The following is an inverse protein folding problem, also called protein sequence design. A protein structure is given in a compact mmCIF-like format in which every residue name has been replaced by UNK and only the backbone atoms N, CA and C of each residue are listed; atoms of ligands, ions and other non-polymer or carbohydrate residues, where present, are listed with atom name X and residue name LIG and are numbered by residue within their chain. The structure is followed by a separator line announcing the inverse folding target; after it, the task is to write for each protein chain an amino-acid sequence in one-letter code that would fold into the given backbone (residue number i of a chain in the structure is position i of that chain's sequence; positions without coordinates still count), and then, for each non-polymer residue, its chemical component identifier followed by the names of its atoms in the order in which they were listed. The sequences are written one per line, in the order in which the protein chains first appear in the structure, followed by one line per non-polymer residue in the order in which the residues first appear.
data_IF_160198466456
#
_entry.id   IF_160198466456
#
_cell.length_a   1.000
_cell.length_b   1.000
_cell.length_c   1.000
_cell.angle_alpha   90.00
_cell.angle_beta   90.00
_cell.angle_gamma   90.00
#
_symmetry.space_group_name_H-M   'P 1'
#
loop_
_entity.id
_entity.type
_entity.pdbx_description
1 polymer ?
#
# COMPACT_ATOMS: atom_id res chain seq x y z
N UNK A 1 35.72 10.21 -15.81
CA UNK A 1 35.04 10.39 -14.55
C UNK A 1 35.90 10.53 -13.12
N UNK A 2 36.09 11.25 -12.30
CA UNK A 2 36.60 10.81 -10.91
C UNK A 2 36.58 9.84 -10.38
N UNK A 3 37.16 9.19 -9.60
CA UNK A 3 36.60 7.62 -8.86
C UNK A 3 35.46 8.12 -7.73
N UNK A 4 35.78 9.17 -7.06
CA UNK A 4 34.53 9.99 -6.03
C UNK A 4 33.69 10.35 -6.52
N UNK A 5 33.31 10.88 -8.16
CA UNK A 5 32.05 10.76 -8.80
C UNK A 5 31.02 9.92 -9.24
N UNK A 6 32.03 8.84 -9.50
CA UNK A 6 31.28 7.36 -9.84
C UNK A 6 30.61 7.00 -8.31
N UNK A 7 31.25 6.68 -7.37
CA UNK A 7 30.64 6.40 -6.05
C UNK A 7 29.45 7.17 -5.91
N UNK A 8 29.71 8.78 -6.13
CA UNK A 8 27.95 9.11 -5.37
C UNK A 8 27.08 9.31 -6.24
N UNK A 9 27.66 8.56 -7.62
CA UNK A 9 26.40 8.49 -8.47
C UNK A 9 25.67 7.16 -8.53
N UNK A 10 26.62 6.38 -8.31
CA UNK A 10 26.21 5.11 -7.50
C UNK A 10 25.23 4.66 -6.65
N UNK A 11 25.50 5.50 -5.29
CA UNK A 11 24.30 6.50 -4.55
C UNK A 11 23.45 6.55 -4.37
N UNK A 12 23.64 7.61 -5.18
CA UNK A 12 22.11 8.19 -5.95
C UNK A 12 21.39 7.72 -6.52
N UNK A 13 21.61 6.45 -7.59
CA UNK A 13 21.34 5.93 -7.94
C UNK A 13 20.31 4.76 -7.24
N UNK A 14 21.26 4.01 -6.29
CA UNK A 14 20.47 2.82 -4.73
C UNK A 14 19.36 3.87 -4.46
N UNK A 15 19.72 4.80 -3.94
CA UNK A 15 19.08 6.01 -3.21
C UNK A 15 17.48 6.37 -3.92
N UNK A 16 17.86 6.70 -5.29
CA UNK A 16 16.18 6.47 -6.23
C UNK A 16 15.77 5.39 -6.60
N UNK A 17 16.47 3.85 -6.30
CA UNK A 17 15.57 3.03 -6.93
C UNK A 17 15.11 2.45 -5.68
N UNK A 18 15.58 2.90 -4.09
CA UNK A 18 14.91 2.72 -2.91
C UNK A 18 13.74 3.50 -2.87
N UNK A 19 13.95 4.30 -2.98
CA UNK A 19 12.23 5.68 -3.18
C UNK A 19 11.35 5.36 -4.12
N UNK A 20 11.55 4.95 -5.10
CA UNK A 20 11.05 4.30 -5.96
C UNK A 20 9.76 2.91 -5.50
N UNK A 21 10.79 2.08 -4.97
CA UNK A 21 10.11 1.23 -4.37
C UNK A 21 8.95 1.28 -3.16
N UNK A 22 9.70 2.05 -2.54
CA UNK A 22 8.26 2.92 -1.62
C UNK A 22 7.40 3.31 -2.06
N UNK A 23 7.39 3.95 -2.92
CA UNK A 23 6.37 4.83 -3.62
C UNK A 23 5.16 3.78 -4.04
N UNK A 24 6.16 2.98 -4.77
CA UNK A 24 5.23 1.42 -5.34
C UNK A 24 4.26 0.93 -4.42
N UNK A 25 4.81 0.45 -3.42
CA UNK A 25 4.02 0.04 -1.81
C UNK A 25 2.77 1.23 -1.51
N UNK A 26 3.48 2.43 -1.53
CA UNK A 26 2.64 3.36 -1.11
C UNK A 26 1.39 3.55 -1.81
N UNK A 27 1.22 3.18 -3.06
CA UNK A 27 0.43 3.18 -4.31
C UNK A 27 -0.32 1.97 -4.07
N UNK A 28 -0.05 1.03 -4.16
CA UNK A 28 -0.53 -0.52 -3.83
C UNK A 28 -1.41 -0.11 -2.40
N UNK A 29 -1.40 0.12 -1.47
CA UNK A 29 -1.70 0.48 0.02
C UNK A 29 -3.07 1.38 -0.61
N UNK A 30 -2.76 3.05 -0.92
CA UNK A 30 -3.44 4.05 -1.24
C UNK A 30 -4.99 3.27 -2.49
N UNK A 31 -4.57 2.67 -3.42
CA UNK A 31 -5.74 1.93 -4.26
C UNK A 31 -6.89 0.80 -3.39
N UNK A 32 -6.01 0.24 -2.00
CA UNK A 32 -6.62 -0.51 -0.96
C UNK A 32 -7.50 0.12 -0.05
N UNK A 33 -6.79 0.87 0.51
CA UNK A 33 -7.93 2.10 1.30
C UNK A 33 -9.20 2.82 0.66
N UNK A 34 -8.89 2.69 -0.99
CA UNK A 34 -9.75 3.37 -1.64
C UNK A 34 -11.15 2.23 -2.03
N UNK A 35 -10.50 0.85 -2.24
CA UNK A 35 -12.04 -0.10 -2.04
C UNK A 35 -12.23 0.00 -0.68
N UNK A 36 -11.67 -0.21 0.16
CA UNK A 36 -12.32 0.17 1.66
C UNK A 36 -13.38 1.32 1.71
N UNK A 37 -13.06 2.52 1.08
CA UNK A 37 -13.84 3.66 1.33
C UNK A 37 -15.06 3.30 0.44
N UNK A 38 -15.01 2.82 -0.60
CA UNK A 38 -15.86 2.43 -1.50
C UNK A 38 -17.32 1.55 -1.18
N UNK A 39 -16.66 0.23 -0.20
CA UNK A 39 -17.35 -0.68 0.39
C UNK A 39 -17.89 0.25 1.29
N UNK A 40 -17.66 1.07 2.59
CA UNK A 40 -18.45 1.68 3.48
C UNK A 40 -19.25 2.31 2.37
N UNK A 41 -18.84 3.55 1.80
CA UNK A 41 -20.16 4.12 1.34
C UNK A 41 -21.14 3.68 0.79
N UNK A 42 -20.78 2.78 -0.20
CA UNK A 42 -21.96 1.51 -0.65
C UNK A 42 -22.78 1.12 0.62
N UNK A 43 -22.32 0.53 1.70
CA UNK A 43 -22.90 0.17 2.76
C UNK A 43 -24.11 1.30 3.51
N UNK A 44 -23.63 2.70 3.59
CA UNK A 44 -24.06 3.67 4.24
C UNK A 44 -25.60 4.06 3.41
N UNK A 45 -25.18 4.04 1.63
CA UNK A 45 -26.20 4.05 0.52
C UNK A 45 -27.06 3.06 0.55
N UNK A 46 -27.67 1.77 1.24
CA UNK A 46 -27.90 0.85 0.86
C UNK A 46 -28.33 0.36 2.11
N UNK A 47 -29.95 -0.30 2.02
CA UNK A 47 -30.25 -0.91 3.36
C UNK A 47 -29.52 -2.29 3.05
N UNK A 48 -28.93 -3.01 3.85
CA UNK A 48 -27.97 -4.61 3.81
C UNK A 48 -28.80 -5.29 4.44
N UNK A 49 -29.00 -6.12 3.75
CA UNK A 49 -29.28 -7.99 4.36
C UNK A 49 -28.27 -8.42 5.64
N UNK A 50 -28.23 -8.95 6.62
CA UNK A 50 -27.39 -9.63 7.39
C UNK A 50 -26.17 -10.57 6.78
N UNK A 51 -26.59 -10.98 5.50
CA UNK A 51 -25.63 -11.90 4.57
C UNK A 51 -24.60 -10.80 3.42
N UNK A 52 -25.00 -9.90 3.26
CA UNK A 52 -24.59 -8.34 2.43
C UNK A 52 -23.70 -8.06 3.37
N UNK A 53 -24.12 -7.72 4.93
CA UNK A 53 -23.14 -7.09 5.83
C UNK A 53 -21.86 -7.87 6.22
N UNK A 54 -22.25 -9.55 6.28
CA UNK A 54 -21.03 -10.02 6.56
C UNK A 54 -20.28 -10.23 5.30
N UNK A 55 -20.45 -10.26 4.23
CA UNK A 55 -19.89 -10.49 2.87
C UNK A 55 -18.93 -9.24 2.66
N UNK A 56 -19.64 -8.07 3.09
CA UNK A 56 -18.52 -7.26 3.13
C UNK A 56 -17.58 -6.75 3.93
N UNK A 57 -17.78 -7.08 5.66
CA UNK A 57 -16.78 -7.36 6.13
C UNK A 57 -15.62 -8.23 5.82
N UNK A 58 -16.49 -9.26 5.31
CA UNK A 58 -15.04 -10.38 4.86
C UNK A 58 -14.27 -9.57 3.65
N UNK A 59 -14.91 -8.76 3.08
CA UNK A 59 -13.74 -8.07 2.02
C UNK A 59 -13.16 -6.73 2.84
N UNK A 60 -14.17 -6.52 3.91
CA UNK A 60 -12.94 -4.65 4.65
C UNK A 60 -11.36 -5.82 5.49
N UNK A 61 -11.77 -7.20 5.70
CA UNK A 61 -10.89 -7.63 6.53
C UNK A 61 -9.63 -8.43 5.64
N UNK A 62 -10.01 -9.12 4.33
CA UNK A 62 -9.17 -9.10 3.31
C UNK A 62 -8.35 -7.80 3.31
N UNK A 63 -8.74 -6.69 2.44
CA UNK A 63 -8.32 -5.38 2.43
C UNK A 63 -7.00 -5.17 3.91
N UNK A 64 -7.65 -4.89 4.84
CA UNK A 64 -6.82 -4.60 5.95
C UNK A 64 -6.02 -5.76 6.10
N UNK A 65 -5.51 -7.04 5.85
CA UNK A 65 -4.58 -7.85 5.90
C UNK A 65 -3.99 -7.51 4.62
N UNK A 66 -4.17 -7.33 3.37
CA UNK A 66 -3.49 -6.90 2.31
C UNK A 66 -2.74 -5.85 2.73
N UNK A 67 -3.12 -4.40 3.52
CA UNK A 67 -2.38 -2.98 3.81
C UNK A 67 -1.63 -3.31 4.84
N UNK A 68 -1.65 -4.40 6.21
CA UNK A 68 -0.99 -4.33 6.62
C UNK A 68 0.26 -5.02 6.46
N UNK A 69 0.21 -6.08 5.42
CA UNK A 69 1.36 -6.65 4.91
C UNK A 69 2.11 -6.08 3.92
N UNK A 70 1.48 -4.67 3.25
CA UNK A 70 2.13 -3.67 3.15
C UNK A 70 2.78 -2.72 3.53
N UNK A 71 2.13 -2.50 4.73
CA UNK A 71 3.09 -1.37 5.86
C UNK A 71 4.27 -2.13 6.38
N UNK A 72 4.17 -3.59 6.78
CA UNK A 72 4.90 -4.38 6.97
C UNK A 72 6.72 -4.41 5.93
N UNK A 73 6.92 -4.39 4.81
CA UNK A 73 7.10 -4.47 3.85
C UNK A 73 8.07 -2.77 3.70
N UNK A 74 6.77 -2.50 3.53
CA UNK A 74 7.65 -0.73 3.77
C UNK A 74 8.45 -0.20 5.14
N UNK A 75 7.94 -0.84 6.28
CA UNK A 75 8.91 -1.15 7.43
C UNK A 75 10.08 -2.01 7.30
N UNK A 76 9.84 -2.62 6.41
CA UNK A 76 10.96 -3.50 6.76
C UNK A 76 12.58 -3.42 5.87
N UNK A 77 12.06 -2.74 4.49
CA UNK A 77 13.21 -1.51 4.02
C UNK A 77 13.86 -0.69 4.88
N UNK A 78 13.64 -0.28 6.24
CA UNK A 78 14.42 0.43 6.94
C UNK A 78 15.55 -0.45 7.33
N UNK A 79 15.84 -1.05 7.42
CA UNK A 79 16.73 -1.91 8.25
C UNK A 79 18.14 -2.45 7.90
#
# INVERSE_FOLDING_TARGET
MDKDQQEQKEFLEQQLQWCKEQNYILEEMNVKLHEMKRIAEYALEHELSASEVEQLNGQLNVLKNEVNSLEKKLHSVIH
#
